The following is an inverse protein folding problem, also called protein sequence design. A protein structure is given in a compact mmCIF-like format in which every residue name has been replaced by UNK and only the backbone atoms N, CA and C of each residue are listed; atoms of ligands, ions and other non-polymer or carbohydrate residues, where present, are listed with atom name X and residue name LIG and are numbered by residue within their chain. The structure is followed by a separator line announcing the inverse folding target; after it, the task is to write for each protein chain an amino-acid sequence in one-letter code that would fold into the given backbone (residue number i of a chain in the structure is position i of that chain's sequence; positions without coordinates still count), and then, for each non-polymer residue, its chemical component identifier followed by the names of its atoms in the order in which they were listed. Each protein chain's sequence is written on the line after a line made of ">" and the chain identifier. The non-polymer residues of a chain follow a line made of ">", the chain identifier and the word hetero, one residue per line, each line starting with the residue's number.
data_IF_522175388666
#
_entry.id   IF_522175388666
#
_cell.length_a   1.000
_cell.length_b   1.000
_cell.length_c   1.000
_cell.angle_alpha   90.00
_cell.angle_beta   90.00
_cell.angle_gamma   90.00
#
_symmetry.space_group_name_H-M   'P 1'
#
loop_
_entity.id
_entity.type
_entity.pdbx_description
1 polymer ?
#
# COMPACT_ATOMS: atom_id res chain seq x y z
N UNK A 1 -27.59 -13.76 -60.22
CA UNK A 1 -29.01 -13.21 -59.32
C UNK A 1 -29.33 -14.28 -59.43
N UNK A 2 -29.29 -14.54 -57.75
CA UNK A 2 -30.57 -15.23 -56.55
C UNK A 2 -31.25 -16.54 -56.60
N UNK A 3 -30.47 -17.25 -55.68
CA UNK A 3 -31.80 -17.84 -54.70
C UNK A 3 -30.81 -19.33 -54.38
N UNK A 4 -30.73 -18.43 -52.93
CA UNK A 4 -31.14 -18.81 -51.34
C UNK A 4 -32.01 -19.75 -51.39
N UNK A 5 -31.00 -21.03 -51.33
CA UNK A 5 -32.50 -22.08 -50.40
C UNK A 5 -32.14 -22.04 -48.74
N UNK A 6 -33.16 -21.43 -48.03
CA UNK A 6 -33.56 -21.68 -47.00
C UNK A 6 -33.10 -23.28 -46.15
N UNK A 7 -32.59 -23.25 -45.37
CA UNK A 7 -32.71 -24.65 -44.22
C UNK A 7 -32.89 -23.86 -42.38
N UNK A 8 -34.06 -24.31 -41.97
CA UNK A 8 -33.84 -23.55 -41.12
C UNK A 8 -33.11 -23.83 -39.65
N UNK A 9 -32.48 -22.59 -38.84
CA UNK A 9 -31.70 -22.52 -37.55
C UNK A 9 -32.72 -22.66 -36.61
N UNK A 10 -33.47 -22.78 -36.03
CA UNK A 10 -34.14 -22.61 -34.37
C UNK A 10 -32.85 -22.25 -33.73
N UNK A 11 -32.68 -21.05 -32.88
CA UNK A 11 -32.01 -20.48 -32.39
C UNK A 11 -32.57 -20.02 -31.25
N UNK A 12 -33.33 -21.16 -30.18
CA UNK A 12 -33.72 -20.80 -28.69
C UNK A 12 -32.82 -19.48 -27.71
N UNK A 13 -33.41 -18.18 -28.23
CA UNK A 13 -32.82 -17.63 -27.15
C UNK A 13 -33.41 -17.65 -25.74
N UNK A 14 -32.09 -17.93 -24.74
CA UNK A 14 -32.72 -18.16 -23.16
C UNK A 14 -33.08 -16.78 -23.19
N UNK A 15 -34.02 -16.44 -22.57
CA UNK A 15 -34.50 -15.15 -21.81
C UNK A 15 -33.52 -15.37 -20.62
N UNK A 16 -32.85 -14.73 -20.15
CA UNK A 16 -31.98 -13.85 -18.95
C UNK A 16 -32.93 -14.34 -17.71
N UNK A 17 -31.77 -15.00 -17.18
CA UNK A 17 -31.89 -14.46 -15.44
C UNK A 17 -30.27 -13.63 -15.46
N UNK A 18 -29.83 -12.13 -15.65
CA UNK A 18 -28.95 -11.51 -15.15
C UNK A 18 -28.98 -12.39 -13.62
N UNK A 19 -27.80 -12.78 -13.31
CA UNK A 19 -27.70 -13.03 -11.49
C UNK A 19 -27.31 -11.64 -11.30
N UNK A 20 -28.32 -10.90 -10.40
CA UNK A 20 -27.53 -9.24 -10.12
C UNK A 20 -26.45 -10.32 -9.24
N UNK A 21 -25.09 -10.19 -9.50
CA UNK A 21 -23.97 -10.59 -8.80
C UNK A 21 -24.42 -9.08 -7.86
N UNK A 22 -24.92 -8.88 -7.04
CA UNK A 22 -24.39 -7.84 -6.09
C UNK A 22 -22.74 -7.52 -5.83
N UNK A 23 -22.46 -6.60 -6.38
CA UNK A 23 -20.98 -6.42 -6.56
C UNK A 23 -20.37 -7.01 -5.17
N UNK A 24 -19.67 -7.76 -4.91
CA UNK A 24 -18.84 -7.49 -3.29
C UNK A 24 -18.52 -6.70 -3.23
N UNK A 25 -18.48 -6.24 -1.95
CA UNK A 25 -18.29 -4.84 -1.40
C UNK A 25 -16.62 -4.16 -1.23
N UNK A 26 -16.03 -4.48 -2.19
CA UNK A 26 -14.84 -4.01 -2.36
C UNK A 26 -15.26 -2.25 -2.92
N UNK A 27 -13.66 -1.49 -1.34
CA UNK A 27 -13.69 -0.14 -2.03
C UNK A 27 -13.48 0.13 -3.38
N UNK A 28 -13.35 1.09 -4.13
CA UNK A 28 -12.65 1.54 -4.99
C UNK A 28 -11.57 1.88 -5.74
N UNK A 29 -10.86 1.36 -4.66
CA UNK A 29 -9.36 1.30 -4.83
C UNK A 29 -8.76 -0.18 -5.21
N UNK A 30 -7.50 -0.69 -5.81
CA UNK A 30 -7.08 -2.06 -5.68
C UNK A 30 -6.45 -2.51 -5.04
N UNK A 31 -6.94 -4.17 -4.86
CA UNK A 31 -6.97 -5.10 -4.06
C UNK A 31 -5.43 -5.58 -3.43
N UNK A 32 -5.62 -6.22 -2.41
CA UNK A 32 -4.02 -6.90 -2.13
C UNK A 32 -3.75 -7.58 -3.08
N UNK A 33 -2.05 -7.91 -3.13
CA UNK A 33 -1.43 -8.90 -3.70
C UNK A 33 -1.43 -10.40 -4.05
N UNK A 34 -1.97 -10.74 -5.17
CA UNK A 34 -2.52 -12.00 -5.82
C UNK A 34 -3.72 -11.69 -6.42
N UNK A 35 -4.61 -10.22 -5.78
CA UNK A 35 -5.68 -10.06 -6.35
C UNK A 35 -6.02 -9.87 -7.86
N UNK A 36 -7.26 -9.64 -8.66
CA UNK A 36 -7.03 -8.73 -9.58
C UNK A 36 -7.14 -7.45 -9.33
N UNK A 37 -6.27 -6.69 -10.77
CA UNK A 37 -6.38 -5.33 -10.55
C UNK A 37 -5.40 -4.73 -9.41
N UNK A 38 -4.49 -5.48 -8.75
CA UNK A 38 -3.50 -5.37 -7.80
C UNK A 38 -2.47 -4.30 -8.68
N UNK A 39 -2.32 -3.30 -7.87
CA UNK A 39 -1.07 -2.76 -7.69
C UNK A 39 0.43 -2.92 -6.91
N UNK A 40 0.19 -4.05 -6.05
CA UNK A 40 1.36 -4.43 -5.38
C UNK A 40 2.29 -4.26 -5.93
N UNK A 41 3.87 -3.85 -5.58
CA UNK A 41 5.06 -4.09 -6.09
C UNK A 41 5.31 -5.38 -5.10
N UNK A 42 6.26 -6.28 -6.50
CA UNK A 42 6.80 -7.42 -5.52
C UNK A 42 8.08 -6.85 -5.05
N UNK A 43 8.70 -7.46 -4.15
CA UNK A 43 10.18 -7.23 -3.68
C UNK A 43 11.27 -7.30 -4.28
N UNK A 44 11.13 -8.26 -5.48
CA UNK A 44 11.96 -8.65 -6.52
C UNK A 44 11.94 -8.14 -7.95
N UNK A 45 10.61 -7.45 -7.66
CA UNK A 45 10.40 -6.52 -8.78
C UNK A 45 12.01 -5.57 -9.46
N UNK A 46 11.70 -5.61 -11.05
CA UNK A 46 13.20 -5.15 -11.43
C UNK A 46 13.14 -3.93 -11.61
N UNK A 47 11.98 -3.32 -11.44
CA UNK A 47 12.24 -1.33 -11.18
C UNK A 47 12.14 -1.19 -9.87
N UNK A 48 12.94 -1.90 -9.37
CA UNK A 48 13.09 -1.83 -7.84
C UNK A 48 14.99 -1.14 -8.24
N UNK A 49 15.23 0.02 -8.68
CA UNK A 49 17.00 -0.02 -8.48
C UNK A 49 17.82 0.34 -7.82
N UNK A 50 16.83 0.76 -6.66
CA UNK A 50 17.76 1.64 -5.33
C UNK A 50 16.78 1.23 -4.05
N UNK A 51 16.74 1.22 -3.20
CA UNK A 51 16.70 1.19 -1.46
C UNK A 51 17.32 2.39 -0.74
N UNK A 52 16.25 2.64 0.21
CA UNK A 52 16.69 3.45 0.98
C UNK A 52 18.30 3.03 2.29
N UNK A 53 19.11 4.08 2.25
CA UNK A 53 20.62 3.72 2.48
C UNK A 53 20.89 4.60 4.11
N UNK A 54 20.14 5.49 4.41
CA UNK A 54 20.14 6.06 5.74
C UNK A 54 18.98 6.32 6.64
N UNK A 55 19.04 6.68 7.70
CA UNK A 55 17.56 7.07 8.41
C UNK A 55 18.11 8.39 8.96
N UNK A 56 17.51 9.47 9.25
CA UNK A 56 17.55 11.18 9.64
C UNK A 56 16.96 11.14 10.84
N UNK A 57 15.77 10.20 11.01
CA UNK A 57 15.32 10.16 12.39
C UNK A 57 14.47 9.00 12.50
N UNK A 58 14.11 8.42 13.48
CA UNK A 58 13.06 7.33 14.20
C UNK A 58 12.42 7.97 15.61
N UNK A 59 11.36 8.25 15.26
CA UNK A 59 10.36 8.38 16.89
C UNK A 59 9.42 7.12 16.80
N UNK A 60 9.82 6.60 17.90
CA UNK A 60 8.68 5.48 18.39
C UNK A 60 7.27 5.89 19.28
N UNK A 61 6.39 5.73 18.50
CA UNK A 61 5.29 5.55 19.08
C UNK A 61 4.83 4.62 20.46
N UNK A 62 3.83 4.92 20.89
CA UNK A 62 3.49 3.81 22.21
C UNK A 62 2.75 2.75 21.34
N UNK A 63 3.07 1.26 22.57
CA UNK A 63 2.23 0.28 21.00
C UNK A 63 0.98 -0.19 20.93
N UNK A 64 0.06 0.79 21.77
CA UNK A 64 -1.18 1.01 21.24
C UNK A 64 -1.20 2.83 22.27
N UNK A 65 -1.71 3.53 21.52
CA UNK A 65 -2.32 5.12 21.91
C UNK A 65 -3.67 4.96 23.13
N UNK A 66 -4.56 4.49 22.88
CA UNK A 66 -5.59 4.11 24.35
C UNK A 66 -5.00 3.48 25.21
N UNK A 67 -3.73 2.65 25.40
CA UNK A 67 -3.29 2.04 26.78
C UNK A 67 -2.05 2.69 27.08
N UNK A 68 -1.15 3.58 27.29
CA UNK A 68 -0.12 3.77 27.18
C UNK A 68 1.00 3.42 28.34
N UNK A 69 0.01 2.36 29.51
CA UNK A 69 1.19 1.88 29.83
C UNK A 69 1.74 0.93 29.32
N UNK A 70 1.08 0.23 28.16
CA UNK A 70 2.37 -0.51 27.67
C UNK A 70 3.67 0.01 27.35
N UNK A 71 3.61 0.75 27.55
CA UNK A 71 5.07 1.47 27.11
C UNK A 71 5.20 1.44 25.44
N UNK A 72 6.44 1.77 24.67
CA UNK A 72 6.58 2.59 23.15
C UNK A 72 7.11 1.02 22.47
N UNK A 73 6.75 1.40 21.47
CA UNK A 73 7.29 0.46 20.54
C UNK A 73 9.02 -0.08 20.33
N UNK A 74 9.15 -1.12 20.78
CA UNK A 74 10.65 -0.82 20.93
C UNK A 74 10.99 -2.46 19.76
N UNK A 75 9.99 -2.90 18.98
CA UNK A 75 10.58 -3.70 17.90
C UNK A 75 11.84 -3.50 16.27
N UNK A 76 12.86 -4.36 16.29
CA UNK A 76 13.56 -4.00 15.50
C UNK A 76 14.41 -2.87 15.56
N UNK A 77 15.25 -1.72 14.86
CA UNK A 77 16.03 -0.85 14.94
C UNK A 77 15.92 0.21 13.67
N UNK A 78 16.65 1.19 13.18
CA UNK A 78 16.51 2.12 12.36
C UNK A 78 16.69 1.52 11.19
N UNK A 79 17.91 0.42 11.60
CA UNK A 79 19.06 -0.05 10.33
C UNK A 79 18.33 -0.97 9.57
N UNK A 80 17.24 -1.60 10.60
CA UNK A 80 15.99 -2.56 9.90
C UNK A 80 15.60 -2.56 8.56
N UNK A 81 14.99 -0.86 8.60
CA UNK A 81 14.72 0.03 7.54
C UNK A 81 15.39 0.33 6.57
N UNK A 82 16.69 -0.39 6.32
CA UNK A 82 17.39 -0.15 5.02
C UNK A 82 17.95 -1.24 4.34
N UNK A 83 18.50 -1.10 2.98
CA UNK A 83 18.74 -1.60 2.05
C UNK A 83 17.78 -2.79 1.55
N UNK A 84 17.77 -3.52 0.82
CA UNK A 84 16.98 -4.31 0.21
C UNK A 84 15.95 -5.25 1.01
N UNK A 85 14.37 -5.56 1.14
CA UNK A 85 13.65 -6.37 1.86
C UNK A 85 14.01 -8.13 1.28
N UNK A 86 14.92 -8.46 2.28
CA UNK A 86 15.71 -9.89 1.79
C UNK A 86 14.76 -11.12 2.23
N UNK A 87 13.44 -11.06 2.48
CA UNK A 87 12.68 -12.23 2.78
C UNK A 87 10.94 -11.53 2.28
N UNK A 88 10.51 -12.79 1.81
CA UNK A 88 9.18 -12.55 2.19
C UNK A 88 8.81 -13.73 3.32
N UNK A 89 9.32 -14.15 4.21
CA UNK A 89 9.01 -15.36 4.29
C UNK A 89 8.45 -14.58 6.36
N UNK A 90 7.25 -15.50 5.98
CA UNK A 90 6.22 -14.87 7.14
C UNK A 90 7.29 -15.72 8.47
N UNK A 91 7.88 -16.78 8.38
CA UNK A 91 8.78 -16.77 9.43
C UNK A 91 10.23 -15.93 10.04
N UNK A 92 10.23 -15.34 9.30
CA UNK A 92 11.88 -14.14 8.86
C UNK A 92 10.80 -12.36 9.44
N UNK A 93 9.92 -12.17 10.06
CA UNK A 93 9.56 -10.53 10.45
C UNK A 93 10.59 -10.30 10.87
N UNK A 94 11.93 -10.21 11.37
CA UNK A 94 12.89 -9.57 12.21
C UNK A 94 13.51 -8.62 11.07
N UNK A 95 13.36 -8.72 10.23
CA UNK A 95 13.76 -7.49 9.30
C UNK A 95 13.12 -6.48 8.96
N UNK A 96 12.32 -5.57 10.48
CA UNK A 96 11.57 -4.71 10.46
C UNK A 96 11.65 -4.11 11.62
N UNK A 97 10.90 -2.74 11.99
CA UNK A 97 11.20 -1.59 12.50
C UNK A 97 9.44 -0.93 13.33
N UNK A 98 9.67 -1.72 14.10
CA UNK A 98 7.54 -0.84 14.48
C UNK A 98 7.40 -0.08 15.20
N UNK A 99 7.06 1.24 14.55
CA UNK A 99 7.50 2.46 14.65
C UNK A 99 6.15 3.03 15.93
N UNK A 100 5.36 1.93 16.05
CA UNK A 100 4.06 2.19 17.26
C UNK A 100 3.36 3.75 16.18
N UNK A 101 2.20 3.07 17.73
CA UNK A 101 1.12 4.18 17.17
C UNK A 101 0.97 5.82 16.77
N UNK A 102 1.12 6.50 15.65
CA UNK A 102 1.64 7.74 15.60
C UNK A 102 3.24 7.91 15.63
N UNK A 103 4.31 6.74 15.97
CA UNK A 103 5.42 6.90 15.56
C UNK A 103 5.54 6.79 13.96
N UNK A 104 7.19 7.33 13.58
CA UNK A 104 7.30 7.91 12.42
C UNK A 104 8.74 7.52 12.33
N UNK A 105 9.46 7.26 11.23
CA UNK A 105 10.99 7.09 10.67
C UNK A 105 11.22 8.12 9.43
N UNK A 106 12.07 8.54 9.38
CA UNK A 106 12.61 9.70 7.79
C UNK A 106 13.25 8.93 7.74
N UNK A 107 13.46 8.54 6.15
CA UNK A 107 14.73 7.78 5.71
C UNK A 107 15.43 8.47 4.34
N UNK A 108 16.23 8.22 4.12
CA UNK A 108 17.10 9.21 3.33
C UNK A 108 17.52 7.91 2.30
N UNK A 109 18.23 8.75 1.07
CA UNK A 109 18.58 7.54 -0.33
C UNK A 109 19.59 8.40 -0.94
N UNK A 110 20.33 7.47 -1.30
CA UNK A 110 21.99 8.31 -2.02
C UNK A 110 21.40 8.98 -2.94
N UNK A 111 20.45 9.03 -4.04
CA UNK A 111 19.77 9.46 -5.25
C UNK A 111 18.49 9.90 -4.70
N UNK A 112 18.35 11.36 -4.82
CA UNK A 112 16.88 11.86 -5.19
C UNK A 112 15.89 10.98 -5.96
N UNK A 113 14.65 10.74 -5.37
CA UNK A 113 13.56 10.11 -6.09
C UNK A 113 12.60 10.99 -6.26
N UNK A 114 12.57 11.26 -7.51
CA UNK A 114 12.16 11.89 -9.24
C UNK A 114 10.73 11.58 -9.76
N UNK A 115 9.98 12.50 -9.76
CA UNK A 115 8.65 12.15 -10.91
C UNK A 115 9.07 11.45 -11.83
N UNK A 116 8.25 10.25 -12.33
CA UNK A 116 8.92 9.83 -13.39
C UNK A 116 7.22 9.19 -13.96
N UNK A 117 7.16 8.33 -14.65
CA UNK A 117 6.12 8.01 -15.63
C UNK A 117 5.45 6.55 -14.28
N UNK A 118 4.64 6.58 -14.03
CA UNK A 118 4.19 5.47 -13.27
C UNK A 118 4.91 5.80 -11.52
N UNK A 119 4.56 4.70 -11.38
CA UNK A 119 4.66 4.57 -9.26
C UNK A 119 6.56 4.79 -9.53
N UNK A 120 7.01 6.16 -8.25
CA UNK A 120 8.25 6.44 -8.56
C UNK A 120 8.91 5.76 -7.05
N UNK A 121 8.10 5.09 -5.98
CA UNK A 121 8.61 4.02 -5.24
C UNK A 121 7.67 3.12 -4.61
N UNK A 122 8.07 2.40 -3.75
CA UNK A 122 7.11 1.65 -2.66
C UNK A 122 7.92 1.57 -1.46
N UNK A 123 6.69 1.39 -0.72
CA UNK A 123 6.90 1.26 1.33
C UNK A 123 6.09 0.01 0.97
N UNK A 124 7.66 -0.99 2.07
CA UNK A 124 6.67 -2.24 2.31
C UNK A 124 6.99 -2.31 3.66
N UNK A 125 5.85 -2.86 4.32
CA UNK A 125 5.79 -3.63 5.77
C UNK A 125 5.20 -5.13 5.66
N UNK A 126 4.95 -5.37 7.06
CA UNK A 126 5.13 -6.48 7.36
C UNK A 126 3.65 -7.31 7.75
N UNK A 127 2.74 -6.69 6.78
CA UNK A 127 0.88 -7.20 6.72
C UNK A 127 0.76 -8.50 6.68
N UNK A 128 0.41 -9.44 6.97
CA UNK A 128 -0.72 -10.84 6.71
C UNK A 128 -1.58 -10.74 6.64
N UNK A 129 -1.86 -12.05 5.62
CA UNK A 129 -3.39 -12.38 5.68
C UNK A 129 -3.20 -13.55 5.95
N UNK A 130 -4.95 -14.00 6.59
CA UNK A 130 -5.06 -15.33 6.98
C UNK A 130 -5.99 -16.15 5.87
N UNK A 131 -5.16 -17.10 5.60
CA UNK A 131 -5.51 -18.39 4.64
C UNK A 131 -5.75 -17.93 3.13
N UNK A 132 -5.01 -16.86 2.65
CA UNK A 132 -5.14 -16.42 0.94
C UNK A 132 -6.35 -15.52 0.65
N UNK A 133 -7.51 -15.01 1.77
CA UNK A 133 -8.46 -14.10 2.15
C UNK A 133 -7.92 -13.14 1.45
N UNK A 134 -8.75 -12.22 0.66
CA UNK A 134 -8.49 -10.86 -0.17
C UNK A 134 -8.68 -9.69 1.29
N UNK A 135 -8.59 -9.89 2.86
CA UNK A 135 -8.07 -9.55 3.80
C UNK A 135 -7.16 -9.67 4.77
N UNK A 136 -6.20 -8.97 5.37
CA UNK A 136 -5.26 -8.97 5.82
C UNK A 136 -5.00 -7.79 7.04
N UNK A 137 -3.73 -8.46 8.25
CA UNK A 137 -3.66 -7.53 9.29
C UNK A 137 -3.01 -6.51 8.69
N UNK A 138 -3.04 -5.50 8.63
CA UNK A 138 -1.98 -4.31 7.84
C UNK A 138 -1.92 -3.24 9.23
N UNK A 139 -0.47 -2.70 8.92
CA UNK A 139 -0.12 -1.71 9.92
C UNK A 139 -0.10 -0.29 8.69
N UNK A 140 -0.64 0.65 9.01
CA UNK A 140 -1.32 1.74 8.23
C UNK A 140 -0.11 2.85 8.47
N UNK A 141 0.21 3.70 7.66
CA UNK A 141 1.43 4.46 7.30
C UNK A 141 0.76 5.24 6.62
N UNK A 142 0.48 6.98 7.19
CA UNK A 142 1.16 7.91 6.04
C UNK A 142 2.44 7.78 5.83
N UNK A 143 2.32 8.45 4.51
CA UNK A 143 3.45 8.75 3.88
C UNK A 143 3.72 10.29 2.87
N UNK A 144 5.17 10.92 3.45
CA UNK A 144 5.46 12.13 2.64
C UNK A 144 6.71 12.41 2.69
N UNK A 145 6.65 13.40 1.75
CA UNK A 145 8.32 13.41 1.12
C UNK A 145 8.60 14.89 1.11
N UNK A 146 10.60 15.26 1.09
CA UNK A 146 10.88 16.45 1.32
C UNK A 146 11.78 16.60 0.55
N UNK A 147 12.17 17.55 -0.21
CA UNK A 147 13.17 17.84 -1.46
C UNK A 147 14.75 18.42 -0.45
N UNK A 148 14.34 19.13 1.40
CA UNK A 148 15.23 20.02 1.69
C UNK A 148 15.46 19.10 3.41
N UNK A 149 14.48 17.83 3.59
CA UNK A 149 14.75 17.12 5.03
C UNK A 149 14.33 18.25 6.01
N UNK A 150 13.36 18.79 5.62
CA UNK A 150 12.58 19.83 6.94
C UNK A 150 11.52 20.16 6.66
N UNK A 151 10.75 20.42 5.38
CA UNK A 151 9.39 20.57 5.11
C UNK A 151 9.10 18.92 4.22
N UNK A 152 7.85 18.57 4.65
CA UNK A 152 7.08 17.18 4.50
C UNK A 152 5.99 17.12 4.11
N UNK A 153 5.87 16.61 2.81
CA UNK A 153 4.48 16.95 1.90
C UNK A 153 3.65 15.36 1.95
N UNK A 154 2.30 15.15 2.34
CA UNK A 154 1.84 14.50 2.51
C UNK A 154 1.52 13.76 1.44
N UNK A 155 1.38 12.54 0.91
CA UNK A 155 0.47 11.87 0.38
C UNK A 155 -1.17 12.38 0.21
N UNK A 156 -2.10 12.64 -0.45
CA UNK A 156 -3.39 12.60 -0.26
C UNK A 156 -3.81 10.94 0.14
N UNK A 157 -4.19 10.94 1.05
CA UNK A 157 -4.71 9.29 1.52
C UNK A 157 -6.29 9.39 2.05
N UNK A 158 -6.55 7.76 1.44
CA UNK A 158 -8.15 7.56 2.06
C UNK A 158 -8.21 6.30 2.48
N UNK A 159 -8.91 6.36 3.84
CA UNK A 159 -9.25 4.96 4.82
C UNK A 159 -11.18 5.56 4.67
N UNK A 160 -11.29 4.28 3.88
CA UNK A 160 -13.11 3.65 4.22
C UNK A 160 -13.29 2.75 5.78
N UNK A 161 -12.19 2.63 6.02
CA UNK A 161 -12.61 1.37 7.43
C UNK A 161 -12.70 2.23 8.44
N UNK A 162 -13.04 1.26 9.16
CA UNK A 162 -13.42 2.75 10.90
C UNK A 162 -12.00 3.00 11.38
N UNK A 163 -12.43 4.21 11.87
CA UNK A 163 -11.61 5.01 12.07
C UNK A 163 -11.38 5.42 14.31
N UNK A 164 -12.62 5.33 14.20
CA UNK A 164 -13.56 4.93 15.91
C UNK A 164 -12.89 4.36 16.52
N UNK A 165 -12.64 2.88 16.23
CA UNK A 165 -12.08 1.72 17.14
C UNK A 165 -11.01 0.63 16.39
N UNK A 166 -10.36 0.61 17.46
CA UNK A 166 -8.61 0.24 16.76
C UNK A 166 -9.54 -1.34 16.31
N UNK A 167 -8.83 -1.92 15.58
CA UNK A 167 -9.17 -2.77 14.40
C UNK A 167 -8.03 -4.08 15.71
N UNK A 168 -8.86 -5.12 15.85
CA UNK A 168 -7.99 -5.82 16.67
C UNK A 168 -7.27 -7.13 16.09
N UNK A 169 -6.24 -7.33 16.94
CA UNK A 169 -4.77 -8.52 15.91
C UNK A 169 -5.67 -9.56 14.99
N UNK A 170 -6.80 -10.08 15.29
CA UNK A 170 -7.66 -10.58 14.34
C UNK A 170 -8.68 -10.38 13.22
N UNK A 171 -8.83 -9.33 13.78
CA UNK A 171 -9.76 -8.27 12.45
C UNK A 171 -9.07 -7.98 11.58
N UNK A 172 -9.41 -7.99 10.24
CA UNK A 172 -9.26 -8.12 9.17
C UNK A 172 -9.30 -6.72 8.34
N UNK A 173 -8.69 -6.37 7.27
CA UNK A 173 -8.82 -4.77 6.62
C UNK A 173 -8.99 -5.38 5.45
N UNK A 174 -9.66 -4.98 4.41
CA UNK A 174 -10.09 -4.76 3.05
C UNK A 174 -8.86 -4.03 2.72
N UNK A 175 -8.13 -4.46 1.59
CA UNK A 175 -7.10 -3.15 1.11
C UNK A 175 -7.79 -2.55 -0.46
N UNK A 176 -8.60 -2.73 -0.78
CA UNK A 176 -9.69 -2.09 -1.55
C UNK A 176 -10.28 -1.00 -0.69
N UNK A 177 -10.22 -0.71 0.55
CA UNK A 177 -10.65 0.49 0.83
C UNK A 177 -9.46 1.68 1.14
N UNK A 178 -8.11 1.06 1.01
CA UNK A 178 -7.19 1.89 1.55
C UNK A 178 -6.80 2.45 -0.17
N UNK A 179 -6.25 3.67 0.23
CA UNK A 179 -5.39 4.48 -0.96
C UNK A 179 -4.45 5.43 -0.14
N UNK A 180 -3.08 5.61 -0.91
CA UNK A 180 -1.81 6.22 -0.22
C UNK A 180 -1.56 5.86 1.15
N UNK A 181 -1.63 5.01 1.41
CA UNK A 181 -1.24 4.44 3.03
C UNK A 181 -0.40 3.83 2.81
N UNK A 182 0.82 3.83 3.25
CA UNK A 182 2.01 2.32 3.21
C UNK A 182 1.06 1.14 4.31
N UNK A 183 1.86 -0.01 3.92
CA UNK A 183 1.14 -1.01 4.70
C UNK A 183 0.12 -1.82 3.90
N UNK A 184 -0.58 -1.46 2.77
CA UNK A 184 -1.63 -1.97 2.32
C UNK A 184 -1.56 -3.17 1.82
N UNK A 185 -0.23 -3.56 1.37
CA UNK A 185 -0.51 -5.39 1.23
C UNK A 185 0.28 -6.05 2.13
N UNK A 186 0.08 -6.84 2.16
CA UNK A 186 1.21 -8.31 3.02
C UNK A 186 2.48 -7.95 2.79
N UNK A 187 3.11 -8.99 3.34
CA UNK A 187 4.66 -8.94 3.55
C UNK A 187 5.38 -9.21 2.08
N UNK A 188 6.06 -8.68 1.64
CA UNK A 188 6.99 -9.46 0.04
C UNK A 188 6.30 -8.55 -1.19
N UNK A 189 5.27 -7.64 -0.29
CA UNK A 189 4.77 -6.79 -1.20
C UNK A 189 4.48 -5.81 -0.97
N UNK A 190 5.20 -4.51 -1.70
CA UNK A 190 5.11 -2.82 -1.26
C UNK A 190 4.14 -1.91 -1.56
N UNK A 191 3.50 -1.09 -1.42
CA UNK A 191 2.46 0.17 -1.66
C UNK A 191 3.22 0.58 -2.65
N UNK A 192 3.37 1.03 -3.84
CA UNK A 192 3.28 1.86 -4.55
C UNK A 192 2.86 3.55 -4.41
N UNK A 193 3.81 4.37 -4.67
CA UNK A 193 3.47 5.86 -4.59
C UNK A 193 3.95 6.58 -5.97
N UNK A 194 2.88 7.48 -6.40
CA UNK A 194 3.50 8.16 -7.66
C UNK A 194 3.47 9.54 -7.39
N UNK A 195 4.67 9.93 -7.21
CA UNK A 195 4.95 11.30 -6.90
C UNK A 195 3.75 12.62 -7.16
N UNK A 196 3.65 12.38 -9.14
CA UNK A 196 2.47 13.39 -9.58
C UNK A 196 1.20 13.26 -8.93
N UNK A 197 0.75 12.43 -7.68
CA UNK A 197 -0.52 13.19 -7.18
C UNK A 197 -0.03 14.44 -6.17
N UNK A 198 1.14 14.52 -6.10
CA UNK A 198 1.93 15.91 -5.33
C UNK A 198 1.67 17.23 -6.41
N UNK A 199 1.61 16.97 -7.51
CA UNK A 199 2.24 17.76 -8.36
C UNK A 199 1.25 19.53 -8.22
N UNK A 200 0.35 19.27 -7.56
CA UNK A 200 -0.43 20.26 -7.60
C UNK A 200 -0.20 20.93 -6.34
N UNK A 201 0.71 20.19 -5.46
CA UNK A 201 0.97 20.63 -4.00
C UNK A 201 2.67 21.45 -4.27
N UNK A 202 3.60 21.07 -5.49
CA UNK A 202 4.71 21.18 -5.37
C UNK A 202 4.34 22.84 -6.16
N UNK A 203 3.03 22.99 -7.59
CA UNK A 203 2.86 24.18 -8.04
C UNK A 203 2.66 25.33 -7.19
N UNK A 204 2.03 24.57 -5.86
CA UNK A 204 1.31 25.69 -4.98
C UNK A 204 2.61 25.99 -3.85
N UNK A 205 3.97 24.88 -3.93
CA UNK A 205 4.54 25.56 -2.80
C UNK A 205 6.22 25.01 -3.16
N UNK A 206 7.12 26.15 -3.42
CA UNK A 206 8.21 25.81 -4.10
C UNK A 206 9.26 24.92 -3.54
N UNK A 207 8.93 24.52 -2.16
CA UNK A 207 9.22 23.98 -0.69
C UNK A 207 9.62 22.78 -1.56
N UNK A 208 8.75 22.05 -2.01
CA UNK A 208 8.92 20.72 -2.96
C UNK A 208 8.69 20.56 -4.10
N UNK A 209 10.16 20.15 -4.45
CA UNK A 209 10.83 20.10 -5.58
C UNK A 209 10.59 18.03 -6.10
N UNK A 210 9.78 18.02 -7.39
CA UNK A 210 9.70 16.78 -7.78
C UNK A 210 10.62 16.09 -9.04
N UNK A 211 11.38 17.52 -9.48
CA UNK A 211 12.60 17.13 -10.85
C UNK A 211 13.91 16.40 -10.80
#
# INVERSE_FOLDING_TARGET
>A
MKSALATSLLVLSAVSSPLLQTPALAGPYPGMAGTEGSDAVALDDAEIVAWATGVSELVRGPVNVSNLTQGYASFGTAANALGPVVSANPDDVYDTVSLGDGGSITLTFDQPIRDGEGWDFAVFENGFSYAGESLAFLELAFVEVSSNGVDFFRFPAVSLTPADTQVGTFEWIDPTDLHNLAGKHIQGWGTPFDLSALAAVAAADPRLDLA
#
